data_IF_122853767095
#
_entry.id   IF_122853767095
#
_cell.length_a   1.000
_cell.length_b   1.000
_cell.length_c   1.000
_cell.angle_alpha   90.00
_cell.angle_beta   90.00
_cell.angle_gamma   90.00
#
_symmetry.space_group_name_H-M   'P 1'
#
loop_
_entity.id
_entity.type
_entity.pdbx_description
1 polymer ?
#
# COMPACT_ATOMS: atom_id res chain seq x y z
N UNK A 1 -10.24 -9.23 -25.19
CA UNK A 1 -11.42 -9.36 -24.01
C UNK A 1 -11.56 -7.67 -23.69
N UNK A 2 -12.91 -7.74 -24.18
CA UNK A 2 -13.68 -6.66 -23.61
C UNK A 2 -13.68 -6.13 -22.45
N UNK A 3 -13.58 -4.56 -22.55
CA UNK A 3 -13.38 -4.28 -21.01
C UNK A 3 -14.96 -4.29 -20.55
N UNK A 4 -16.08 -4.74 -21.18
CA UNK A 4 -16.96 -4.78 -20.38
C UNK A 4 -17.42 -6.34 -19.49
N UNK A 5 -16.25 -7.15 -20.03
CA UNK A 5 -16.01 -8.59 -19.08
C UNK A 5 -15.23 -8.09 -17.75
N UNK A 6 -14.81 -7.27 -17.45
CA UNK A 6 -14.26 -6.25 -15.99
C UNK A 6 -15.08 -6.35 -15.19
N UNK A 7 -15.99 -5.59 -15.65
CA UNK A 7 -17.54 -4.79 -14.85
C UNK A 7 -18.23 -6.22 -14.48
N UNK A 8 -18.27 -7.42 -14.84
CA UNK A 8 -19.11 -8.25 -13.95
C UNK A 8 -18.28 -9.24 -12.95
N UNK A 9 -17.13 -9.14 -12.47
CA UNK A 9 -16.29 -9.19 -11.36
C UNK A 9 -15.75 -8.37 -10.76
N UNK A 10 -16.33 -7.16 -10.72
CA UNK A 10 -15.52 -6.02 -9.87
C UNK A 10 -16.11 -6.28 -8.45
N UNK A 11 -14.56 -6.47 -7.85
CA UNK A 11 -14.74 -6.95 -6.07
C UNK A 11 -15.59 -6.16 -5.38
N UNK A 12 -16.30 -6.04 -4.70
CA UNK A 12 -17.11 -5.19 -3.49
C UNK A 12 -16.35 -4.92 -2.92
N UNK A 13 -15.86 -3.40 -3.18
CA UNK A 13 -14.80 -2.77 -2.59
C UNK A 13 -15.43 -1.93 -1.47
N UNK A 14 -15.04 -2.37 -0.39
CA UNK A 14 -15.12 -1.91 1.16
C UNK A 14 -15.21 0.03 1.25
N UNK A 15 -16.52 0.47 1.39
CA UNK A 15 -16.78 1.78 2.27
C UNK A 15 -15.63 2.15 2.49
N UNK A 16 -15.99 4.07 2.20
CA UNK A 16 -14.86 4.81 2.10
C UNK A 16 -13.27 4.66 1.14
N UNK A 17 -12.92 3.30 0.66
CA UNK A 17 -12.00 3.36 -0.04
C UNK A 17 -12.38 4.14 -1.54
N UNK A 18 -11.33 4.56 -1.96
CA UNK A 18 -10.50 5.21 -3.62
C UNK A 18 -10.35 4.62 -3.81
N UNK A 19 -10.07 4.04 -5.24
CA UNK A 19 -8.96 3.34 -6.35
C UNK A 19 -8.21 4.81 -6.27
N UNK A 20 -6.88 4.41 -6.43
CA UNK A 20 -6.07 5.36 -6.69
C UNK A 20 -5.49 5.21 -7.97
N UNK A 21 -5.70 6.47 -8.78
CA UNK A 21 -4.85 6.45 -10.15
C UNK A 21 -3.66 6.81 -10.39
N UNK A 22 -3.06 5.44 -10.82
CA UNK A 22 -2.07 5.58 -11.14
C UNK A 22 -1.44 5.15 -12.98
N UNK A 23 -1.53 6.27 -13.71
CA UNK A 23 -1.50 6.01 -14.86
C UNK A 23 0.09 5.00 -15.44
N UNK A 24 1.17 5.30 -14.87
CA UNK A 24 2.27 4.51 -14.97
C UNK A 24 2.87 3.66 -13.92
N UNK A 25 3.83 2.98 -14.19
CA UNK A 25 4.90 2.00 -13.31
C UNK A 25 4.23 1.35 -12.95
N UNK A 26 5.50 0.35 -11.65
CA UNK A 26 5.40 -0.99 -11.09
C UNK A 26 4.04 -0.64 -10.12
N UNK A 27 3.16 0.50 -9.19
CA UNK A 27 2.43 0.41 -8.67
C UNK A 27 0.86 0.11 -9.59
N UNK A 28 0.99 0.53 -10.76
CA UNK A 28 -0.20 0.26 -11.92
C UNK A 28 -0.31 -1.55 -12.46
N UNK A 29 1.26 -2.09 -12.31
CA UNK A 29 0.96 -3.00 -12.51
C UNK A 29 1.01 -4.26 -11.56
N UNK A 30 0.50 -3.59 -10.40
CA UNK A 30 0.12 -4.98 -9.07
C UNK A 30 -1.27 -4.12 -8.63
N UNK A 31 -1.32 -2.98 -9.63
CA UNK A 31 -2.82 -2.60 -9.12
C UNK A 31 -3.94 -3.67 -9.45
N UNK A 32 -5.06 -3.15 -9.73
CA UNK A 32 -5.52 -1.81 -8.12
C UNK A 32 -5.27 -1.42 -6.82
N UNK A 33 -5.03 -0.69 -6.59
CA UNK A 33 -4.73 -0.64 -5.11
C UNK A 33 -5.75 0.85 -4.62
N UNK A 34 -6.20 0.67 -3.54
CA UNK A 34 -6.83 1.55 -2.86
C UNK A 34 -6.79 2.57 -1.66
N UNK A 35 -7.11 3.81 -1.38
CA UNK A 35 -6.83 4.09 -0.12
C UNK A 35 -8.12 4.86 0.51
N UNK A 36 -8.45 4.72 1.80
CA UNK A 36 -8.89 5.24 2.77
C UNK A 36 -8.16 6.54 3.34
N UNK A 37 -9.20 7.43 3.78
CA UNK A 37 -8.87 8.49 5.20
C UNK A 37 -9.87 8.38 5.59
N UNK A 38 -8.93 7.93 7.04
CA UNK A 38 -9.95 7.46 8.44
C UNK A 38 -10.25 8.89 9.34
N UNK A 39 -11.18 8.34 9.81
CA UNK A 39 -11.62 9.58 11.00
C UNK A 39 -10.87 10.27 11.72
N UNK A 40 -10.03 9.79 12.40
CA UNK A 40 -8.61 10.56 12.93
C UNK A 40 -7.58 11.15 12.20
N UNK A 41 -7.59 10.91 10.35
CA UNK A 41 -6.96 11.92 9.38
C UNK A 41 -5.59 11.24 9.48
N UNK A 42 -5.32 9.94 9.36
CA UNK A 42 -5.13 8.64 9.63
C UNK A 42 -5.23 8.18 7.91
N UNK A 43 -4.22 7.06 7.30
CA UNK A 43 -4.70 6.39 6.23
C UNK A 43 -4.45 5.30 6.31
N UNK A 44 -5.26 4.20 5.09
CA UNK A 44 -5.20 3.25 5.00
C UNK A 44 -5.12 2.53 3.44
N UNK A 45 -3.85 1.99 3.13
CA UNK A 45 -3.75 1.48 1.61
C UNK A 45 -4.28 0.03 1.68
N UNK A 46 -4.88 -0.54 0.62
CA UNK A 46 -5.12 -1.81 -0.04
C UNK A 46 -5.14 -2.51 -1.09
N UNK A 47 -5.69 -3.33 -0.93
CA UNK A 47 -5.73 -4.12 -2.33
C UNK A 47 -6.60 -5.37 -2.08
N UNK A 48 -6.90 -6.23 -3.36
CA UNK A 48 -7.39 -7.28 -3.01
C UNK A 48 -7.04 -8.38 -3.88
N UNK A 49 -6.43 -9.27 -3.23
CA UNK A 49 -5.30 -10.72 -3.47
C UNK A 49 -6.13 -11.28 -4.81
N UNK A 50 -5.60 -11.15 -6.23
CA UNK A 50 -6.17 -11.86 -7.04
C UNK A 50 -4.79 -12.53 -7.70
N UNK A 51 -5.11 -12.87 -8.78
CA UNK A 51 -3.83 -14.88 -9.03
C UNK A 51 -2.90 -13.91 -9.41
N UNK A 52 -3.00 -13.19 -9.90
CA UNK A 52 -1.57 -11.97 -10.62
C UNK A 52 -0.68 -12.09 -9.48
N UNK A 53 -1.39 -11.66 -8.35
CA UNK A 53 -0.54 -11.55 -6.60
C UNK A 53 0.21 -12.90 -6.09
N UNK A 54 -0.33 -13.90 -7.01
CA UNK A 54 0.06 -15.10 -5.85
C UNK A 54 1.31 -15.69 -6.54
N UNK A 55 2.06 -16.85 -5.23
CA UNK A 55 2.46 -17.55 -4.92
C UNK A 55 2.16 -19.21 -5.97
N UNK A 56 3.41 -20.11 -5.86
CA UNK A 56 2.63 -21.68 -6.78
C UNK A 56 1.84 -21.99 -5.67
N UNK A 57 1.59 -21.38 -4.68
CA UNK A 57 0.78 -21.95 -3.39
C UNK A 57 -1.08 -21.35 -3.68
N UNK A 58 -0.61 -20.46 -4.81
CA UNK A 58 -2.08 -19.51 -4.34
C UNK A 58 -2.17 -18.71 -3.34
N UNK A 59 -1.23 -18.51 -2.81
CA UNK A 59 -0.91 -17.18 -1.51
C UNK A 59 -0.36 -15.99 -1.94
N UNK A 60 -0.73 -15.14 -1.71
CA UNK A 60 -0.02 -13.70 -2.23
C UNK A 60 1.64 -13.74 -2.05
N UNK A 61 1.94 -13.70 -3.00
CA UNK A 61 3.64 -13.81 -2.67
C UNK A 61 3.81 -12.63 -2.37
N UNK A 62 5.10 -13.10 -1.60
CA UNK A 62 6.08 -12.01 -0.21
C UNK A 62 6.63 -10.85 -0.70
N UNK A 63 6.81 -10.76 -1.84
CA UNK A 63 7.29 -9.83 -3.03
C UNK A 63 6.34 -8.86 -3.30
N UNK A 64 5.05 -9.17 -3.23
CA UNK A 64 3.95 -8.38 -3.55
C UNK A 64 3.47 -7.43 -2.44
N UNK A 65 3.67 -8.25 -0.82
CA UNK A 65 3.57 -8.05 0.39
C UNK A 65 4.52 -6.96 0.82
N UNK A 66 5.59 -6.82 0.04
CA UNK A 66 6.64 -6.41 0.38
C UNK A 66 6.54 -5.25 -0.35
N UNK A 67 6.42 -5.07 -1.79
CA UNK A 67 5.94 -3.88 -2.29
C UNK A 67 4.79 -2.93 -2.12
N UNK A 68 3.59 -3.64 -1.77
CA UNK A 68 2.61 -3.27 -0.99
C UNK A 68 3.09 -2.10 0.19
N UNK A 69 3.59 -3.00 0.91
CA UNK A 69 4.10 -2.07 2.56
C UNK A 69 5.23 -1.01 1.89
N UNK A 70 6.24 -1.25 1.11
CA UNK A 70 7.17 -0.04 0.89
C UNK A 70 6.14 1.26 0.79
N UNK A 71 5.15 1.13 -0.43
CA UNK A 71 4.26 1.77 -0.49
C UNK A 71 3.18 2.52 0.28
N UNK A 72 2.76 1.49 1.26
CA UNK A 72 2.19 1.99 2.14
C UNK A 72 2.54 2.76 3.31
N UNK A 73 3.82 2.25 3.84
CA UNK A 73 4.58 2.47 4.82
C UNK A 73 5.21 4.20 4.59
N UNK A 74 5.68 4.43 3.22
CA UNK A 74 6.35 5.91 2.64
C UNK A 74 5.60 7.11 2.38
N UNK A 75 4.05 6.21 2.86
CA UNK A 75 3.18 7.06 2.08
C UNK A 75 2.62 7.88 3.53
N UNK A 76 2.82 7.57 4.56
CA UNK A 76 3.23 8.57 6.15
C UNK A 76 4.29 9.73 5.77
N UNK A 77 5.08 9.91 4.78
CA UNK A 77 6.15 10.70 4.82
C UNK A 77 5.31 11.99 3.64
N UNK A 78 4.46 11.22 3.22
CA UNK A 78 3.91 12.08 2.17
C UNK A 78 2.76 13.45 2.65
N UNK A 79 1.99 12.36 3.57
CA UNK A 79 1.20 13.17 4.37
C UNK A 79 1.54 14.10 5.32
N UNK A 80 2.41 13.75 5.86
CA UNK A 80 3.09 14.56 7.11
C UNK A 80 4.19 15.86 6.51
N UNK A 81 4.93 15.59 5.14
CA UNK A 81 5.81 16.63 4.47
C UNK A 81 5.74 17.08 3.28
N UNK A 82 4.42 16.59 2.73
CA UNK A 82 4.23 16.45 1.14
C UNK A 82 5.43 16.70 0.56
N UNK A 83 6.07 15.47 1.03
CA UNK A 83 7.17 15.29 0.02
C UNK A 83 7.76 13.93 -0.66
N UNK A 84 8.25 14.08 -2.25
CA UNK A 84 8.72 12.39 -2.45
C UNK A 84 9.45 11.91 -1.79
N UNK A 85 9.89 10.66 -1.69
CA UNK A 85 10.76 9.84 -0.97
C UNK A 85 11.06 8.23 -1.45
N UNK A 86 12.44 7.94 -1.50
CA UNK A 86 12.91 6.80 -1.59
C UNK A 86 13.00 6.01 -0.56
N UNK A 87 13.24 4.79 -0.54
CA UNK A 87 13.08 3.58 0.55
C UNK A 87 14.86 3.50 0.70
N UNK A 88 15.08 3.99 1.91
CA UNK A 88 16.76 3.50 2.03
C UNK A 88 16.95 2.10 2.52
N UNK A 89 16.04 1.19 3.34
CA UNK A 89 16.05 -0.18 4.10
C UNK A 89 14.27 0.00 4.60
N UNK A 90 14.46 -1.45 3.98
CA UNK A 90 13.18 -2.19 4.84
C UNK A 90 13.38 -3.77 5.07
N UNK A 91 12.66 -3.68 6.57
CA UNK A 91 12.63 -5.06 7.05
C UNK A 91 11.51 -5.26 7.52
N UNK A 92 10.81 -6.34 7.30
CA UNK A 92 9.65 -7.06 7.12
C UNK A 92 9.40 -8.62 8.21
N UNK A 93 8.30 -8.75 8.68
CA UNK A 93 8.11 -9.95 8.90
C UNK A 93 7.34 -10.56 8.40
N UNK A 94 6.76 -11.68 7.97
CA UNK A 94 5.98 -12.57 7.60
C UNK A 94 4.77 -13.08 8.44
N UNK A 95 3.99 -12.94 9.08
CA UNK A 95 3.36 -13.39 10.62
C UNK A 95 2.28 -14.44 9.82
N UNK A 96 1.74 -14.27 8.76
CA UNK A 96 0.63 -15.04 8.24
C UNK A 96 0.11 -14.90 6.77
N UNK A 97 -0.14 -16.26 6.25
CA UNK A 97 -0.25 -15.88 4.86
C UNK A 97 -1.95 -15.05 4.45
N UNK A 98 -1.50 -14.17 3.10
CA UNK A 98 -2.98 -14.02 2.68
C UNK A 98 -3.44 -14.51 1.08
N UNK A 99 -4.88 -15.29 1.22
CA UNK A 99 -4.96 -15.93 -0.29
C UNK A 99 -5.84 -15.10 -0.95
N UNK A 100 -6.02 -15.62 -2.20
CA UNK A 100 -6.89 -15.18 -3.19
C UNK A 100 -8.15 -14.62 -2.72
N UNK A 101 -8.34 -13.24 -2.43
CA UNK A 101 -10.01 -12.61 -2.18
C UNK A 101 -9.71 -11.98 -0.96
N UNK A 102 -8.61 -12.46 -0.40
CA UNK A 102 -8.79 -11.84 1.10
C UNK A 102 -8.23 -9.63 0.16
N UNK A 103 -8.74 -9.24 1.13
CA UNK A 103 -8.95 -7.59 0.89
C UNK A 103 -7.65 -7.39 2.19
N UNK A 104 -6.23 -6.98 1.72
CA UNK A 104 -5.28 -6.56 2.41
C UNK A 104 -5.26 -5.43 2.37
N UNK A 105 -4.95 -4.89 3.79
CA UNK A 105 -4.96 -3.78 4.40
C UNK A 105 -3.58 -3.15 4.47
N UNK A 106 -2.90 -2.08 4.77
CA UNK A 106 -1.54 -1.57 5.39
C UNK A 106 -1.34 0.23 5.42
N UNK A 107 -0.97 0.02 6.71
CA UNK A 107 -0.50 1.46 6.86
C UNK A 107 0.62 1.58 8.04
N UNK A 108 0.93 3.45 7.61
CA UNK A 108 2.51 2.88 8.67
C UNK A 108 2.86 4.62 9.36
N UNK A 109 3.54 4.61 10.55
CA UNK A 109 3.32 5.57 11.40
C UNK A 109 4.78 6.07 11.57
N UNK A 110 4.92 7.30 11.46
CA UNK A 110 6.51 7.87 11.56
C UNK A 110 6.58 7.38 13.10
N UNK A 111 7.61 7.12 13.25
CA UNK A 111 8.21 6.82 14.79
C UNK A 111 9.37 7.32 14.76
N UNK A 112 9.86 7.86 13.76
CA UNK A 112 11.30 9.04 14.02
C UNK A 112 11.12 9.84 13.04
N UNK A 113 11.86 11.30 13.01
CA UNK A 113 12.80 11.44 11.56
C UNK A 113 13.96 12.51 12.24
N UNK A 114 15.08 12.61 11.72
CA UNK A 114 16.19 13.34 11.61
C UNK A 114 16.76 13.63 10.39
N UNK A 115 16.36 15.05 9.75
CA UNK A 115 16.57 15.90 8.86
C UNK A 115 15.54 15.47 7.93
N UNK A 116 16.40 14.95 6.74
CA UNK A 116 15.62 14.78 5.51
C UNK A 116 14.91 12.69 5.90
N UNK A 117 15.98 12.22 6.74
CA UNK A 117 15.59 10.31 7.17
C UNK A 117 14.42 10.29 8.17
N UNK A 118 13.40 9.13 7.27
CA UNK A 118 12.50 9.12 8.27
C UNK A 118 12.29 7.45 8.57
N UNK A 119 12.59 6.94 9.98
CA UNK A 119 11.65 5.92 10.27
C UNK A 119 10.30 5.39 10.17
N UNK A 120 9.56 4.74 9.28
CA UNK A 120 8.14 4.65 9.94
C UNK A 120 8.02 2.87 9.80
N UNK A 121 7.39 2.88 10.89
CA UNK A 121 6.89 1.71 11.51
C UNK A 121 5.48 1.19 10.64
N UNK A 122 4.82 -0.01 10.44
CA UNK A 122 3.85 -0.51 9.97
C UNK A 122 3.62 -1.51 10.25
N UNK A 123 2.09 -1.93 9.54
CA UNK A 123 1.47 -3.29 9.82
C UNK A 123 0.58 -3.54 8.74
N UNK A 124 0.47 -4.82 7.86
CA UNK A 124 -0.02 -5.36 6.88
C UNK A 124 -1.24 -6.45 7.36
N UNK A 125 -2.50 -6.26 6.70
CA UNK A 125 -3.20 -7.28 7.52
C UNK A 125 -4.53 -7.52 6.99
N UNK A 126 -5.33 -8.40 6.98
CA UNK A 126 -6.61 -8.87 6.24
C UNK A 126 -7.64 -9.26 7.39
N UNK A 127 -8.51 -8.50 7.50
CA UNK A 127 -9.78 -8.63 8.68
C UNK A 127 -8.94 -7.93 10.05
N UNK A 128 -8.98 -8.59 11.02
CA UNK A 128 -8.19 -8.90 12.02
C UNK A 128 -6.87 -9.78 11.97
N UNK A 129 -6.62 -10.47 10.90
CA UNK A 129 -5.43 -11.32 10.98
C UNK A 129 -4.06 -10.07 10.62
N UNK A 130 -2.85 -10.00 11.49
CA UNK A 130 -1.38 -9.59 10.89
C UNK A 130 -0.97 -10.68 10.01
N UNK A 131 -0.56 -10.14 8.79
CA UNK A 131 -0.18 -10.53 7.73
C UNK A 131 1.50 -10.50 7.97
N UNK A 132 1.94 -9.38 8.09
CA UNK A 132 2.99 -8.88 7.96
C UNK A 132 2.85 -7.62 8.82
N UNK A 133 4.23 -7.26 9.64
CA UNK A 133 5.21 -5.96 10.17
C UNK A 133 6.06 -6.05 9.47
N UNK A 134 6.42 -4.38 9.29
CA UNK A 134 7.52 -4.10 8.57
C UNK A 134 8.16 -2.59 9.32
N UNK A 135 9.55 -1.88 9.28
CA UNK A 135 10.18 -0.85 9.66
C UNK A 135 10.64 -0.79 8.15
N UNK A 136 10.43 0.93 8.11
CA UNK A 136 10.81 1.37 6.90
C UNK A 136 12.42 2.12 7.23
N UNK A 137 13.15 2.48 6.72
CA UNK A 137 14.05 3.55 6.40
C UNK A 137 13.87 4.37 5.30
N UNK A 138 13.49 6.02 5.09
CA UNK A 138 12.92 6.59 4.37
C UNK A 138 13.87 7.73 4.02
N UNK A 139 14.21 8.14 2.89
CA UNK A 139 14.75 9.61 2.50
C UNK A 139 13.86 10.18 1.93
N UNK A 140 13.57 11.65 2.38
CA UNK A 140 12.35 12.48 1.79
C UNK A 140 13.36 13.08 1.07
N UNK A 141 13.25 13.72 -0.59
CA UNK A 141 13.25 14.21 -1.01
C UNK A 141 12.56 15.66 -1.41
N UNK A 142 12.67 16.25 -2.50
CA UNK A 142 11.92 17.28 -3.43
C UNK A 142 10.38 17.65 -2.88
N UNK A 143 9.84 18.70 -2.47
CA UNK A 143 8.70 19.13 -2.25
C UNK A 143 7.72 18.53 -3.80
N UNK A 144 6.33 18.16 -2.95
CA UNK A 144 5.46 17.76 -4.39
C UNK A 144 4.90 18.79 -4.67
N UNK A 145 4.28 19.10 -6.09
CA UNK A 145 3.75 20.47 -6.76
C UNK A 145 2.33 19.66 -6.10
N UNK A 146 1.14 20.84 -6.02
CA UNK A 146 0.22 20.98 -6.10
C UNK A 146 -1.24 19.83 -6.45
N UNK A 147 -1.55 18.94 -6.09
CA UNK A 147 -2.63 18.54 -7.03
C UNK A 147 -3.41 19.06 -8.35
N UNK A 148 -2.91 19.20 -8.97
CA UNK A 148 -4.01 19.56 -10.42
C UNK A 148 -5.15 18.98 -9.79
N UNK A 149 -6.29 20.30 -9.30
CA UNK A 149 -7.64 19.93 -9.66
C UNK A 149 -7.76 19.79 -11.22
N UNK A 150 -8.47 18.70 -11.11
CA UNK A 150 -9.30 18.27 -12.56
C UNK A 150 -10.71 18.26 -12.41
#
# INVERSE_FOLDING_TARGET
MTDDLLEEYAPEIPEGYVRMNWFQGFGRQIGPLYERVNADKSYTRAFLVGEPHTNGMKNCHGGMLMAFADMALGHAITLHANRYWVTVRMVTDFVDAAAIGDWVEGSGKIAGCDDDIYTVTGRIWSAERTIMTATGIFKALGVRPPKRQV
#
